data_IF_554886269879
#
_entry.id   IF_554886269879
#
_cell.length_a   1.000
_cell.length_b   1.000
_cell.length_c   1.000
_cell.angle_alpha   90.00
_cell.angle_beta   90.00
_cell.angle_gamma   90.00
#
_symmetry.space_group_name_H-M   'P 1'
#
loop_
_entity.id
_entity.type
_entity.pdbx_description
1 polymer ?
#
# COMPACT_ATOMS: atom_id res chain seq x y z
N UNK A 1 -20.21 26.35 -9.52
CA UNK A 1 -18.84 25.24 -9.64
C UNK A 1 -18.10 25.37 -7.91
N UNK A 2 -17.53 24.60 -7.13
CA UNK A 2 -17.31 24.42 -5.91
C UNK A 2 -16.10 25.42 -5.74
N UNK A 3 -15.64 26.82 -4.84
CA UNK A 3 -14.77 27.64 -4.83
C UNK A 3 -13.98 26.89 -3.38
N UNK A 4 -14.44 26.59 -2.41
CA UNK A 4 -14.19 26.60 -1.27
C UNK A 4 -14.68 24.51 -0.95
N UNK A 5 -13.35 23.90 -1.07
CA UNK A 5 -13.86 22.82 -0.83
C UNK A 5 -13.04 22.17 0.82
N UNK A 6 -13.57 21.47 1.70
CA UNK A 6 -12.70 20.78 3.04
C UNK A 6 -12.91 19.75 3.10
N UNK A 7 -11.75 18.93 2.92
CA UNK A 7 -11.34 17.45 2.87
C UNK A 7 -11.06 17.16 4.14
N UNK A 8 -11.46 15.93 4.75
CA UNK A 8 -11.53 15.93 5.86
C UNK A 8 -10.72 13.81 6.08
N UNK A 9 -9.47 13.96 6.87
CA UNK A 9 -9.49 12.60 7.00
C UNK A 9 -8.72 12.67 8.54
N UNK A 10 -9.26 12.40 9.81
CA UNK A 10 -8.28 12.88 10.91
C UNK A 10 -8.65 11.37 12.05
N UNK A 11 -8.00 10.52 11.16
CA UNK A 11 -8.00 9.11 11.87
C UNK A 11 -6.32 9.08 12.25
N UNK A 12 -5.33 8.78 11.07
CA UNK A 12 -4.22 8.64 11.66
C UNK A 12 -3.46 9.62 10.91
N UNK A 13 -2.04 9.53 10.93
CA UNK A 13 -1.04 10.08 9.88
C UNK A 13 -0.86 9.36 8.66
N UNK A 14 -1.51 8.10 8.58
CA UNK A 14 -1.23 7.44 7.55
C UNK A 14 -2.68 7.30 6.74
N UNK A 15 -3.27 7.68 6.80
CA UNK A 15 -4.85 7.90 6.24
C UNK A 15 -4.89 9.53 5.87
N UNK A 16 -4.34 10.67 6.87
CA UNK A 16 -3.97 11.88 6.44
C UNK A 16 -3.27 11.95 4.98
N UNK A 17 -1.93 11.27 4.43
CA UNK A 17 -1.33 11.58 3.47
C UNK A 17 -1.99 11.01 2.14
N UNK A 18 -3.16 10.20 2.33
CA UNK A 18 -4.19 9.08 1.55
C UNK A 18 -5.16 10.28 0.60
N UNK A 19 -4.51 11.54 1.45
CA UNK A 19 -5.98 12.64 0.49
C UNK A 19 -5.64 13.14 -0.74
N UNK A 20 -3.96 12.90 -0.32
CA UNK A 20 -3.03 13.79 -1.78
C UNK A 20 -3.93 13.09 -3.03
N UNK A 21 -3.76 12.33 -3.48
CA UNK A 21 -4.85 12.18 -5.30
C UNK A 21 -5.55 12.32 -5.45
N UNK A 22 -6.98 12.49 -4.11
CA UNK A 22 -8.45 13.10 -4.39
C UNK A 22 -7.85 14.77 -4.57
N UNK A 23 -6.97 15.05 -3.76
CA UNK A 23 -6.74 16.52 -4.00
C UNK A 23 -6.66 16.94 -5.22
N UNK A 24 -5.31 16.31 -5.91
CA UNK A 24 -4.80 16.29 -7.62
C UNK A 24 -6.34 15.91 -8.88
N UNK A 25 -7.19 14.99 -8.02
CA UNK A 25 -8.28 14.93 -8.97
C UNK A 25 -8.94 15.95 -8.91
N UNK A 26 -9.56 16.86 -7.89
CA UNK A 26 -10.61 17.94 -7.82
C UNK A 26 -9.43 19.39 -8.08
N UNK A 27 -8.40 19.31 -8.01
CA UNK A 27 -7.76 20.83 -8.86
C UNK A 27 -7.67 20.60 -10.29
N UNK A 28 -7.55 19.04 -10.89
CA UNK A 28 -7.60 19.06 -12.06
C UNK A 28 -8.90 19.62 -12.81
N UNK A 29 -10.14 18.72 -11.99
CA UNK A 29 -11.39 19.41 -13.10
C UNK A 29 -11.60 21.33 -12.48
N UNK A 30 -11.20 21.48 -11.02
CA UNK A 30 -11.42 22.47 -10.37
C UNK A 30 -10.46 23.93 -10.27
N UNK A 31 -9.69 23.75 -10.77
CA UNK A 31 -8.48 24.83 -10.99
C UNK A 31 -8.45 25.60 -10.02
N UNK A 32 -9.48 26.37 -10.01
CA UNK A 32 -9.75 27.64 -9.03
C UNK A 32 -9.99 27.11 -7.41
N UNK A 33 -10.26 26.27 -7.30
CA UNK A 33 -11.05 25.88 -6.09
C UNK A 33 -9.79 25.97 -5.24
N UNK A 34 -10.12 26.90 -3.56
CA UNK A 34 -9.39 26.63 -2.60
C UNK A 34 -9.75 25.21 -1.48
N UNK A 35 -8.64 24.31 -1.55
CA UNK A 35 -8.55 23.01 -0.75
C UNK A 35 -8.44 23.51 0.61
N UNK A 36 -9.13 23.12 1.61
CA UNK A 36 -8.81 23.15 2.84
C UNK A 36 -8.54 21.58 3.67
N UNK A 37 -7.61 21.35 4.36
CA UNK A 37 -7.57 19.78 4.94
C UNK A 37 -8.00 19.92 6.09
N UNK A 38 -8.61 19.23 6.75
CA UNK A 38 -9.41 19.00 7.93
C UNK A 38 -8.36 17.62 8.61
N UNK A 39 -7.55 17.33 9.27
CA UNK A 39 -6.41 16.53 9.56
C UNK A 39 -6.22 16.47 11.18
N UNK A 40 -5.20 15.49 11.28
CA UNK A 40 -4.86 15.65 12.69
C UNK A 40 -3.53 16.34 12.82
N UNK A 41 -2.49 16.83 13.97
CA UNK A 41 -1.87 18.03 13.84
C UNK A 41 -0.19 17.54 13.38
N UNK A 42 -0.25 16.16 13.40
CA UNK A 42 0.91 15.37 12.52
C UNK A 42 0.61 15.50 10.86
N UNK A 43 -0.36 15.42 10.63
CA UNK A 43 -0.80 15.18 9.12
C UNK A 43 -0.65 17.07 8.87
N UNK A 44 -1.03 17.52 9.17
CA UNK A 44 -1.17 18.96 9.71
C UNK A 44 0.18 19.79 9.03
N UNK A 45 0.90 19.58 10.16
CA UNK A 45 2.22 19.82 10.18
C UNK A 45 2.84 19.14 8.23
N UNK A 46 2.49 18.05 7.89
CA UNK A 46 3.19 17.76 7.24
C UNK A 46 2.68 17.96 5.60
N UNK A 47 1.26 18.83 5.82
CA UNK A 47 1.02 19.33 4.31
C UNK A 47 1.27 20.88 4.62
N UNK A 48 1.44 21.65 5.38
CA UNK A 48 1.66 22.63 6.17
C UNK A 48 1.93 23.92 4.60
N UNK A 49 2.70 23.51 4.06
CA UNK A 49 3.18 24.23 2.70
C UNK A 49 3.04 23.02 1.29
N UNK A 50 2.50 22.39 1.18
CA UNK A 50 1.73 21.79 -0.38
C UNK A 50 0.93 22.92 -0.85
N UNK A 51 1.26 23.37 -1.94
CA UNK A 51 1.19 24.30 -2.44
C UNK A 51 -0.80 23.86 -3.21
N UNK A 52 -0.81 22.71 -3.02
CA UNK A 52 -2.45 22.37 -3.58
C UNK A 52 -3.43 22.52 -2.19
N UNK A 53 -2.62 22.71 -1.38
CA UNK A 53 -3.63 23.10 0.29
C UNK A 53 -3.46 24.44 0.61
N UNK A 54 -4.47 25.38 0.78
CA UNK A 54 -4.69 26.61 0.88
C UNK A 54 -4.76 26.77 2.37
N UNK A 55 -5.48 25.73 3.22
CA UNK A 55 -5.34 26.26 5.09
C UNK A 55 -5.32 24.51 4.77
N UNK A 56 -4.90 24.10 5.90
CA UNK A 56 -4.85 23.02 6.97
C UNK A 56 -5.53 23.61 8.24
N UNK A 57 -6.47 22.76 8.64
CA UNK A 57 -7.42 22.72 9.86
C UNK A 57 -7.17 21.76 11.01
N UNK A 58 -6.89 21.96 11.86
CA UNK A 58 -6.34 20.93 12.79
C UNK A 58 -7.51 20.27 13.54
N UNK A 59 -7.35 19.32 13.58
CA UNK A 59 -8.50 18.40 14.57
C UNK A 59 -7.93 18.09 15.80
N UNK A 60 -8.36 18.80 17.06
CA UNK A 60 -7.78 18.57 18.40
C UNK A 60 -8.87 17.36 18.98
N UNK A 61 -8.65 16.52 19.50
CA UNK A 61 -9.45 15.56 19.90
C UNK A 61 -9.35 15.51 20.84
N UNK A 62 -10.00 16.11 22.07
CA UNK A 62 -9.52 16.49 23.62
C UNK A 62 -10.82 15.66 24.24
N UNK A 63 -10.16 14.33 24.77
CA UNK A 63 -11.07 13.31 25.55
C UNK A 63 -12.25 13.70 26.56
N UNK A 64 -11.87 14.96 27.35
CA UNK A 64 -12.67 14.86 28.60
C UNK A 64 -13.47 16.43 28.58
N UNK A 65 -13.50 17.14 27.12
CA UNK A 65 -14.65 18.13 27.14
C UNK A 65 -15.05 18.34 25.52
N UNK A 66 -16.01 17.12 25.41
CA UNK A 66 -16.15 17.09 24.21
C UNK A 66 -17.11 17.78 23.36
N UNK A 67 -18.83 18.49 24.27
CA UNK A 67 -19.39 19.65 23.75
C UNK A 67 -18.74 21.00 23.39
N UNK A 68 -18.00 21.19 24.40
CA UNK A 68 -17.44 22.90 24.05
C UNK A 68 -16.69 22.70 22.73
N UNK A 69 -15.67 21.58 22.67
CA UNK A 69 -14.64 21.62 21.49
C UNK A 69 -15.44 21.51 20.34
N UNK A 70 -16.62 20.21 20.66
CA UNK A 70 -17.69 20.33 19.21
C UNK A 70 -18.18 21.57 18.84
N UNK A 71 -18.67 22.71 19.24
CA UNK A 71 -19.33 23.50 19.06
C UNK A 71 -18.28 24.41 18.68
N UNK A 72 -17.05 24.70 19.54
CA UNK A 72 -16.40 25.34 18.76
C UNK A 72 -15.83 25.00 17.24
N UNK A 73 -15.68 23.64 17.10
CA UNK A 73 -15.05 23.16 15.50
C UNK A 73 -16.49 23.22 14.96
N UNK A 74 -17.85 23.42 15.03
CA UNK A 74 -18.65 23.85 14.33
C UNK A 74 -18.60 25.62 14.13
N UNK A 75 -18.46 26.20 14.97
CA UNK A 75 -18.17 27.70 14.90
C UNK A 75 -16.72 27.91 13.56
N UNK A 76 -15.78 27.18 14.14
CA UNK A 76 -14.27 27.57 13.18
C UNK A 76 -14.95 27.00 11.93
N UNK A 77 -15.31 26.07 11.91
CA UNK A 77 -15.62 25.64 10.12
C UNK A 77 -16.60 26.69 9.58
N UNK A 78 -17.61 27.18 10.88
CA UNK A 78 -18.83 27.92 9.80
C UNK A 78 -18.12 28.83 9.17
N UNK A 79 -16.94 29.30 9.73
CA UNK A 79 -16.60 30.92 9.38
C UNK A 79 -15.78 30.93 8.16
N UNK A 80 -15.76 29.69 7.63
CA UNK A 80 -14.93 29.69 5.94
C UNK A 80 -16.16 29.88 5.15
N UNK A 81 -17.24 29.77 5.43
CA UNK A 81 -18.59 29.56 4.48
C UNK A 81 -18.13 28.27 3.10
N UNK A 82 -17.79 27.39 3.91
CA UNK A 82 -17.37 25.89 2.56
C UNK A 82 -18.18 25.46 1.37
N UNK A 83 -18.15 25.61 0.62
CA UNK A 83 -18.89 25.12 -0.52
C UNK A 83 -19.68 23.38 -0.42
N UNK A 84 -18.40 22.63 -0.08
CA UNK A 84 -18.18 21.36 -0.70
C UNK A 84 -17.58 20.65 0.56
N UNK A 85 -18.20 19.28 1.64
CA UNK A 85 -17.09 18.67 2.91
C UNK A 85 -17.10 17.60 2.11
N UNK A 86 -16.03 17.08 2.14
CA UNK A 86 -15.48 15.74 1.90
C UNK A 86 -15.24 15.04 3.10
N UNK A 87 -15.85 13.75 3.76
CA UNK A 87 -15.58 13.03 4.71
C UNK A 87 -14.93 12.02 4.48
N UNK A 88 -13.60 11.63 4.12
CA UNK A 88 -12.97 10.41 3.68
C UNK A 88 -12.60 9.26 5.03
N UNK A 89 -12.87 9.60 6.40
CA UNK A 89 -12.82 8.63 7.28
C UNK A 89 -14.47 8.19 7.56
N UNK A 90 -15.13 9.16 7.37
CA UNK A 90 -16.56 8.72 7.42
C UNK A 90 -17.19 8.87 9.47
N UNK A 91 -16.33 9.40 9.98
CA UNK A 91 -16.98 9.42 11.39
C UNK A 91 -17.98 10.66 11.59
N UNK A 92 -19.00 9.92 12.06
CA UNK A 92 -20.00 10.60 12.29
C UNK A 92 -19.76 12.45 13.21
N UNK A 93 -19.04 12.27 13.87
CA UNK A 93 -18.36 13.47 14.47
C UNK A 93 -18.39 14.42 13.29
N UNK A 94 -17.14 13.99 12.30
CA UNK A 94 -16.96 15.07 11.80
C UNK A 94 -18.48 15.66 10.82
N UNK A 95 -19.17 14.72 10.26
CA UNK A 95 -19.83 14.61 9.76
C UNK A 95 -21.18 15.62 10.06
N UNK A 96 -21.42 15.31 11.72
CA UNK A 96 -22.03 15.94 12.41
C UNK A 96 -22.18 17.81 12.45
N UNK A 97 -20.50 17.84 12.57
CA UNK A 97 -19.93 19.38 12.78
C UNK A 97 -20.14 19.87 11.36
N UNK A 98 -19.84 19.33 10.00
CA UNK A 98 -20.24 19.70 8.60
C UNK A 98 -21.70 19.96 8.11
N UNK A 99 -23.03 19.35 8.69
CA UNK A 99 -23.89 19.71 8.78
C UNK A 99 -23.91 20.72 9.90
N UNK A 100 -24.17 21.09 11.25
CA UNK A 100 -24.36 21.68 11.83
C UNK A 100 -23.73 23.06 11.51
N UNK A 101 -22.41 23.38 10.50
CA UNK A 101 -21.72 24.51 10.24
C UNK A 101 -22.44 24.65 8.89
N UNK A 102 -23.67 24.09 8.08
CA UNK A 102 -24.89 24.61 7.19
C UNK A 102 -23.89 24.13 5.74
N UNK A 103 -22.65 23.50 5.40
CA UNK A 103 -21.72 23.28 4.69
C UNK A 103 -23.08 22.62 3.81
N UNK A 104 -23.86 23.12 2.31
CA UNK A 104 -24.44 23.13 1.78
C UNK A 104 -24.25 21.63 1.00
N UNK A 105 -22.93 20.87 0.38
CA UNK A 105 -22.41 19.80 -0.40
C UNK A 105 -21.73 19.23 0.57
N UNK A 106 -22.73 18.00 1.27
CA UNK A 106 -21.90 16.95 2.10
C UNK A 106 -21.57 16.03 1.31
N UNK A 107 -20.39 14.99 1.24
CA UNK A 107 -20.35 14.10 0.33
C UNK A 107 -19.17 13.34 1.51
N UNK A 108 -19.65 11.83 1.59
CA UNK A 108 -19.07 10.29 1.95
C UNK A 108 -19.57 9.30 1.36
N UNK A 109 -18.98 8.26 1.96
CA UNK A 109 -18.99 6.63 2.15
C UNK A 109 -20.47 6.61 2.82
N UNK A 110 -21.18 5.80 2.63
CA UNK A 110 -22.07 5.64 3.03
C UNK A 110 -22.38 4.26 4.39
N UNK A 111 -21.52 4.12 5.26
CA UNK A 111 -21.21 3.02 5.76
C UNK A 111 -22.43 3.09 7.23
N UNK A 112 -22.62 3.97 7.75
CA UNK A 112 -23.22 4.14 8.88
C UNK A 112 -24.93 4.80 7.97
N UNK A 113 -26.32 4.49 8.42
CA UNK A 113 -27.40 4.91 8.47
C UNK A 113 -28.13 6.34 8.52
N UNK A 114 -27.19 6.34 9.72
CA UNK A 114 -27.35 7.89 10.62
C UNK A 114 -26.66 9.09 10.08
N UNK A 115 -25.76 8.31 9.61
CA UNK A 115 -24.45 9.67 8.58
C UNK A 115 -25.35 9.73 7.45
N UNK A 116 -26.21 8.90 6.58
CA UNK A 116 -26.96 9.13 5.47
C UNK A 116 -27.88 10.41 5.67
N UNK A 117 -28.66 10.54 6.39
CA UNK A 117 -29.38 11.75 6.57
C UNK A 117 -28.46 12.89 7.03
N UNK A 118 -27.11 13.00 7.65
CA UNK A 118 -26.62 14.29 7.58
C UNK A 118 -25.59 15.12 5.73
N UNK A 119 -25.62 13.74 5.36
CA UNK A 119 -25.12 13.69 4.16
C UNK A 119 -26.09 14.19 3.00
N UNK A 120 -25.76 14.95 1.94
CA UNK A 120 -26.29 15.38 0.88
C UNK A 120 -26.45 14.12 -0.57
N UNK A 121 -25.15 13.65 -0.51
CA UNK A 121 -24.88 12.51 -1.18
C UNK A 121 -24.34 11.82 -0.50
N UNK A 122 -24.01 10.31 -1.25
CA UNK A 122 -23.10 9.11 -0.83
C UNK A 122 -23.01 8.25 -1.67
N UNK A 123 -21.91 7.40 -1.58
CA UNK A 123 -21.52 6.52 -2.50
C UNK A 123 -21.48 4.92 -1.30
N UNK A 124 -22.25 3.73 -1.65
CA UNK A 124 -22.12 2.96 -0.76
C UNK A 124 -20.65 1.80 -1.75
N UNK A 125 -19.53 1.33 -0.64
CA UNK A 125 -18.91 0.29 -1.03
C UNK A 125 -19.29 -0.82 -1.14
N UNK A 126 -19.73 -1.58 -1.66
CA UNK A 126 -19.23 -3.22 -1.41
C UNK A 126 -18.49 -4.02 -1.42
N UNK A 127 -17.16 -3.21 -2.42
CA UNK A 127 -16.26 -3.99 -2.36
C UNK A 127 -15.26 -4.36 -0.88
N UNK A 128 -15.09 -4.84 -0.38
CA UNK A 128 -13.99 -5.22 0.55
C UNK A 128 -12.98 -5.03 0.48
N UNK A 129 -12.42 -5.15 -0.98
CA UNK A 129 -11.00 -5.08 -1.61
C UNK A 129 -10.56 -4.44 -2.28
N UNK A 130 -11.05 -2.90 -2.00
CA UNK A 130 -10.60 -1.92 -2.43
C UNK A 130 -9.55 -1.15 -2.11
N UNK A 131 -8.35 -0.41 -2.68
CA UNK A 131 -7.55 0.30 -1.48
C UNK A 131 -7.81 1.72 -1.40
N UNK A 132 -7.63 2.28 -0.32
CA UNK A 132 -8.12 2.95 0.41
C UNK A 132 -7.95 4.48 -0.63
N UNK A 133 -6.99 4.52 -1.73
CA UNK A 133 -6.97 5.22 -2.80
C UNK A 133 -7.90 5.74 -3.81
N UNK A 134 -8.56 4.10 -4.35
CA UNK A 134 -9.61 3.93 -5.02
C UNK A 134 -10.65 4.93 -4.09
N UNK A 135 -10.77 4.11 -3.14
CA UNK A 135 -12.47 4.39 -2.35
C UNK A 135 -12.42 5.71 -1.96
N UNK A 136 -10.92 6.67 -1.79
CA UNK A 136 -11.17 8.14 -1.86
C UNK A 136 -11.47 8.77 -3.43
N UNK A 137 -11.24 7.96 -4.14
CA UNK A 137 -11.47 8.48 -5.75
C UNK A 137 -12.58 8.92 -6.19
N UNK A 138 -13.39 7.33 -5.23
CA UNK A 138 -14.69 7.14 -5.91
C UNK A 138 -15.85 8.23 -4.80
N UNK A 139 -15.17 8.53 -4.04
CA UNK A 139 -16.04 9.98 -3.24
C UNK A 139 -15.94 11.04 -4.35
N UNK A 140 -14.70 11.55 -4.51
CA UNK A 140 -15.00 12.43 -5.47
C UNK A 140 -15.72 12.43 -7.06
N UNK A 141 -16.30 11.25 -7.61
CA UNK A 141 -17.16 11.50 -8.49
C UNK A 141 -18.59 11.42 -8.21
N UNK A 142 -18.61 12.05 -6.67
CA UNK A 142 -20.03 12.76 -6.30
C UNK A 142 -19.99 14.41 -6.82
N UNK A 143 -18.91 14.63 -6.95
CA UNK A 143 -18.51 16.16 -7.53
C UNK A 143 -18.40 16.30 -9.03
N UNK A 144 -18.57 14.75 -9.29
CA UNK A 144 -18.59 14.92 -10.72
C UNK A 144 -16.51 14.95 -11.62
N UNK A 145 -16.01 14.45 -10.31
CA UNK A 145 -14.47 14.21 -11.10
C UNK A 145 -14.65 12.80 -11.21
N UNK A 146 -13.63 12.64 -12.44
CA UNK A 146 -12.86 11.17 -13.19
C UNK A 146 -12.60 10.13 -11.82
N UNK A 147 -12.97 8.77 -11.93
CA UNK A 147 -12.62 8.07 -10.80
C UNK A 147 -11.01 7.77 -11.51
N UNK A 148 -10.01 8.51 -10.92
CA UNK A 148 -8.85 7.75 -11.65
C UNK A 148 -7.64 8.12 -10.18
N UNK A 149 -7.17 6.84 -10.25
CA UNK A 149 -6.04 6.60 -9.21
C UNK A 149 -4.76 7.69 -9.60
N UNK A 150 -4.66 8.92 -9.16
CA UNK A 150 -3.38 9.78 -9.99
C UNK A 150 -2.26 9.28 -9.03
N UNK A 151 -1.41 9.42 -9.56
CA UNK A 151 0.23 9.37 -9.32
C UNK A 151 0.18 10.68 -8.27
N UNK A 152 0.24 10.46 -7.18
CA UNK A 152 0.97 12.21 -6.48
C UNK A 152 2.20 11.76 -5.95
N UNK A 153 2.78 13.61 -5.09
CA UNK A 153 3.82 13.07 -4.73
C UNK A 153 3.66 13.65 -3.21
N UNK A 154 4.61 13.66 -2.60
CA UNK A 154 4.33 15.03 -1.39
C UNK A 154 5.19 16.19 -0.91
N UNK A 155 4.39 16.90 -0.94
CA UNK A 155 5.25 18.56 -1.11
C UNK A 155 6.35 18.65 0.49
N UNK A 156 7.76 19.18 -0.50
CA UNK A 156 8.59 19.15 0.88
C UNK A 156 8.96 20.64 1.07
N UNK A 157 9.20 21.19 2.89
CA UNK A 157 9.21 22.68 2.55
C UNK A 157 10.93 22.69 2.42
N UNK A 158 10.84 24.27 1.79
CA UNK A 158 12.76 24.18 1.70
C UNK A 158 13.24 24.65 3.20
N UNK A 159 12.70 25.14 3.96
CA UNK A 159 13.26 25.21 5.36
C UNK A 159 14.09 23.70 5.81
N UNK A 160 13.11 22.36 5.68
CA UNK A 160 13.00 21.12 6.35
C UNK A 160 14.08 20.32 5.10
N UNK A 161 14.26 20.20 3.66
CA UNK A 161 15.25 20.45 2.89
C UNK A 161 16.29 20.53 3.50
N UNK A 162 16.54 21.89 3.97
CA UNK A 162 17.82 22.61 4.51
C UNK A 162 18.22 22.20 5.53
N UNK A 163 17.59 22.05 6.50
CA UNK A 163 17.80 21.28 7.77
C UNK A 163 18.39 19.94 7.61
N UNK A 164 17.31 19.13 6.67
CA UNK A 164 18.01 17.90 5.97
C UNK A 164 19.09 17.76 5.78
N UNK A 165 19.63 18.69 4.69
CA UNK A 165 20.84 18.67 3.88
C UNK A 165 22.02 19.13 4.44
N UNK A 166 21.39 19.89 5.61
CA UNK A 166 22.69 20.21 7.07
C UNK A 166 23.46 18.93 7.81
N UNK A 167 22.38 18.07 7.64
CA UNK A 167 22.88 16.71 8.47
C UNK A 167 23.62 16.02 7.50
N UNK A 168 23.34 15.52 6.49
CA UNK A 168 23.70 14.78 5.18
C UNK A 168 24.94 15.82 4.50
N UNK A 169 25.60 16.55 4.80
CA UNK A 169 27.15 16.65 4.64
C UNK A 169 27.59 16.18 5.78
N UNK A 170 27.37 16.57 6.49
CA UNK A 170 28.00 15.57 7.77
C UNK A 170 28.26 14.01 7.63
N UNK A 171 27.59 13.42 6.85
CA UNK A 171 27.96 12.03 7.10
C UNK A 171 28.09 11.55 5.15
N UNK A 172 27.41 12.30 4.50
CA UNK A 172 27.88 11.94 2.96
C UNK A 172 28.94 11.85 2.32
N UNK A 173 30.23 11.53 2.06
CA UNK A 173 31.20 10.97 1.38
C UNK A 173 30.11 11.30 -0.08
N UNK A 174 31.11 11.50 -1.21
CA UNK A 174 30.26 11.44 -2.36
C UNK A 174 29.99 10.69 -3.07
N UNK A 175 30.76 9.19 -2.91
CA UNK A 175 30.46 7.96 -3.30
C UNK A 175 29.79 6.91 -2.47
N UNK A 176 29.39 7.91 -1.00
CA UNK A 176 28.59 6.69 -0.50
C UNK A 176 26.94 6.94 -0.53
N UNK A 177 26.33 5.85 -0.67
CA UNK A 177 25.04 5.92 -0.32
C UNK A 177 23.96 5.92 0.81
N UNK A 178 23.22 6.00 1.00
CA UNK A 178 22.67 6.23 2.28
C UNK A 178 21.70 5.45 2.68
N UNK A 179 21.42 4.74 3.27
CA UNK A 179 20.18 4.56 4.23
C UNK A 179 19.77 4.81 5.39
N UNK A 180 18.58 5.25 5.45
CA UNK A 180 17.31 5.85 6.84
C UNK A 180 17.21 4.21 7.28
N UNK A 181 17.00 4.31 8.33
CA UNK A 181 16.51 3.22 9.37
C UNK A 181 15.44 3.83 10.43
N UNK A 182 14.35 3.80 9.68
CA UNK A 182 12.95 4.70 10.84
C UNK A 182 12.44 3.67 12.03
N UNK A 183 12.92 4.21 12.97
CA UNK A 183 12.61 3.37 14.30
C UNK A 183 11.26 3.96 14.88
N UNK A 184 10.34 3.16 15.02
CA UNK A 184 9.02 3.21 15.74
C UNK A 184 8.65 2.05 17.17
N UNK A 185 8.00 2.90 18.15
CA UNK A 185 7.26 1.89 18.83
C UNK A 185 7.40 0.23 18.55
N UNK A 186 5.62 0.45 17.28
CA UNK A 186 5.99 -0.63 16.80
C UNK A 186 7.00 -2.00 16.28
N UNK A 187 8.36 -1.35 16.23
CA UNK A 187 9.50 -1.93 15.86
C UNK A 187 9.73 -2.89 17.21
N UNK A 188 9.95 -2.62 18.31
CA UNK A 188 10.22 -3.11 19.66
C UNK A 188 9.74 -4.20 19.55
N UNK A 189 8.52 -4.63 19.08
CA UNK A 189 8.01 -6.36 18.55
C UNK A 189 8.42 -7.07 18.03
N UNK A 190 9.00 -6.26 16.86
CA UNK A 190 9.36 -6.84 15.02
C UNK A 190 10.75 -7.44 15.19
N UNK A 191 11.36 -6.26 16.12
CA UNK A 191 13.34 -6.33 15.99
C UNK A 191 13.87 -6.17 16.70
N UNK A 192 14.55 -7.04 17.65
CA UNK A 192 15.31 -6.68 18.63
C UNK A 192 16.93 -5.69 18.76
N UNK A 193 16.89 -4.54 19.55
CA UNK A 193 18.11 -3.78 19.47
C UNK A 193 18.88 -4.57 19.23
N UNK A 194 19.84 -5.95 19.50
CA UNK A 194 20.94 -6.33 18.82
C UNK A 194 21.07 -7.26 17.79
N UNK A 195 19.55 -7.42 17.19
CA UNK A 195 19.63 -7.80 15.54
C UNK A 195 19.98 -6.39 15.06
N UNK A 196 19.09 -5.52 15.18
CA UNK A 196 19.37 -4.10 14.26
C UNK A 196 21.07 -3.92 14.62
N UNK A 197 21.05 -3.59 15.53
CA UNK A 197 22.90 -4.26 16.10
C UNK A 197 23.40 -4.02 14.57
N UNK A 198 23.47 -5.62 14.59
CA UNK A 198 23.97 -6.84 13.69
C UNK A 198 23.66 -6.48 12.62
N UNK A 199 22.43 -5.97 12.25
CA UNK A 199 22.00 -5.68 11.18
C UNK A 199 22.86 -4.21 10.26
N UNK A 200 23.07 -3.31 11.20
CA UNK A 200 24.02 -1.79 10.90
C UNK A 200 25.34 -2.82 10.48
N UNK A 201 25.66 -3.32 11.21
CA UNK A 201 27.14 -3.23 11.44
C UNK A 201 27.18 -4.55 10.04
N UNK A 202 26.58 -5.04 9.51
CA UNK A 202 26.43 -5.79 7.98
C UNK A 202 26.27 -5.34 7.21
N UNK A 203 25.34 -4.15 7.53
CA UNK A 203 25.00 -2.90 5.90
C UNK A 203 26.64 -2.38 6.09
N UNK A 204 27.15 -1.81 7.54
CA UNK A 204 28.76 -1.14 6.96
C UNK A 204 29.91 -2.15 6.30
N UNK A 205 29.63 -2.93 6.91
CA UNK A 205 31.14 -3.87 6.63
C UNK A 205 31.22 -3.76 4.94
N UNK A 206 29.63 -3.47 4.21
CA UNK A 206 29.66 -3.68 2.27
C UNK A 206 30.62 -2.19 1.97
N UNK A 207 30.89 -1.47 2.76
CA UNK A 207 32.01 -0.30 3.47
C UNK A 207 31.39 1.04 1.77
N UNK A 208 30.02 0.87 1.50
CA UNK A 208 29.30 1.53 0.35
C UNK A 208 27.79 2.38 0.98
N UNK A 209 27.59 1.81 2.25
CA UNK A 209 26.87 2.78 2.29
C UNK A 209 26.67 3.49 4.21
N UNK A 210 26.41 4.45 4.15
CA UNK A 210 26.37 5.36 5.43
C UNK A 210 24.75 5.03 5.75
N UNK A 211 24.63 4.72 6.82
CA UNK A 211 23.53 4.56 8.01
C UNK A 211 22.84 6.10 8.74
N UNK A 212 21.80 6.85 8.31
CA UNK A 212 21.13 7.28 9.37
C UNK A 212 20.16 6.61 10.35
N UNK A 213 19.49 6.71 11.76
CA UNK A 213 18.81 6.43 12.30
C UNK A 213 18.00 7.47 12.54
N UNK A 214 16.76 7.23 12.64
CA UNK A 214 15.61 8.40 12.90
C UNK A 214 14.58 7.47 13.48
N UNK A 215 13.84 8.52 14.07
CA UNK A 215 12.64 7.84 14.87
C UNK A 215 12.21 8.42 16.22
N UNK A 216 11.06 7.96 17.16
CA UNK A 216 10.94 8.27 18.23
C UNK A 216 11.83 7.51 19.51
N UNK A 217 12.34 8.40 20.37
CA UNK A 217 12.74 8.05 21.43
C UNK A 217 12.50 6.94 22.18
N UNK A 218 12.84 5.61 21.69
CA UNK A 218 12.68 4.33 22.53
C UNK A 218 13.53 3.98 23.63
N UNK A 219 13.23 4.87 25.09
CA UNK A 219 13.80 3.98 26.36
C UNK A 219 15.69 4.21 26.13
N UNK A 220 16.10 5.44 25.46
CA UNK A 220 18.03 5.25 25.16
C UNK A 220 18.43 3.92 24.52
N UNK A 221 17.63 3.22 23.80
CA UNK A 221 18.57 1.81 22.89
C UNK A 221 19.03 2.17 22.24
N UNK A 222 19.51 3.61 21.19
CA UNK A 222 20.41 3.62 19.95
C UNK A 222 20.49 4.60 20.21
N UNK A 223 20.96 5.72 21.15
CA UNK A 223 21.56 6.65 21.66
C UNK A 223 23.27 6.58 21.53
N UNK A 224 23.92 5.34 21.81
CA UNK A 224 25.03 4.83 21.57
C UNK A 224 25.50 4.66 20.15
N UNK A 225 24.66 4.31 19.22
CA UNK A 225 24.68 4.24 18.03
C UNK A 225 25.12 5.01 17.21
N UNK A 226 26.59 5.24 17.24
CA UNK A 226 27.13 6.36 16.75
C UNK A 226 28.50 6.01 16.04
N UNK A 227 29.38 6.55 14.66
CA UNK A 227 30.28 6.12 14.12
C UNK A 227 30.79 6.90 13.02
N UNK A 228 31.83 6.88 12.50
CA UNK A 228 32.36 7.83 10.88
C UNK A 228 30.70 7.79 9.94
N UNK A 229 30.30 6.20 9.85
CA UNK A 229 28.88 5.92 8.72
C UNK A 229 27.76 5.86 9.70
N UNK A 230 27.47 6.66 11.10
CA UNK A 230 26.63 6.10 11.50
C UNK A 230 25.76 7.71 11.80
N UNK A 231 24.87 8.46 11.48
CA UNK A 231 23.92 8.99 12.41
C UNK A 231 22.85 8.70 12.88
N UNK A 232 22.45 9.51 14.28
CA UNK A 232 21.53 9.18 14.96
C UNK A 232 20.71 10.38 15.01
N UNK A 233 19.89 10.53 14.44
CA UNK A 233 18.77 11.76 14.71
C UNK A 233 17.46 10.92 15.08
N UNK A 234 17.42 10.18 15.86
CA UNK A 234 16.74 9.84 17.17
C UNK A 234 15.69 11.33 17.65
N UNK A 235 14.85 11.12 17.74
CA UNK A 235 13.72 12.81 18.25
C UNK A 235 14.59 14.08 18.11
N UNK A 236 15.62 14.07 16.93
CA UNK A 236 15.82 15.36 16.54
C UNK A 236 14.82 15.76 15.01
N UNK A 237 14.24 14.89 14.56
CA UNK A 237 13.88 15.79 13.42
C UNK A 237 11.88 15.83 13.81
N UNK A 238 11.39 16.75 12.94
CA UNK A 238 9.75 16.80 12.78
C UNK A 238 9.30 15.45 11.69
N UNK A 239 7.95 15.29 12.05
CA UNK A 239 7.25 14.64 11.03
C UNK A 239 7.56 15.06 9.38
N UNK A 240 7.47 16.70 8.92
CA UNK A 240 7.44 17.22 8.03
C UNK A 240 9.69 16.90 7.52
N UNK A 241 10.45 17.10 8.41
CA UNK A 241 11.40 16.95 8.29
C UNK A 241 12.06 15.63 8.15
N UNK A 242 11.38 14.67 8.53
CA UNK A 242 11.43 13.01 8.24
C UNK A 242 11.08 12.82 6.74
N UNK A 243 10.21 13.52 6.35
CA UNK A 243 9.63 13.40 5.00
C UNK A 243 10.84 13.88 4.04
N UNK A 244 11.53 14.65 4.20
CA UNK A 244 12.29 15.33 3.48
C UNK A 244 13.64 14.62 3.59
N UNK A 245 13.99 13.74 4.88
CA UNK A 245 14.88 13.08 4.91
C UNK A 245 14.92 11.70 4.34
N UNK A 246 13.58 11.14 4.28
CA UNK A 246 12.92 10.16 3.31
C UNK A 246 13.31 10.34 2.03
N UNK A 247 12.89 11.62 1.25
CA UNK A 247 13.29 11.53 0.26
C UNK A 247 14.84 12.07 -0.44
N UNK A 248 15.65 12.25 0.51
CA UNK A 248 16.92 12.51 0.25
C UNK A 248 17.92 11.60 0.54
N UNK A 249 17.67 10.29 0.88
CA UNK A 249 18.46 9.25 1.00
C UNK A 249 18.24 8.02 -0.15
N UNK A 250 19.03 6.99 -0.77
CA UNK A 250 18.59 6.01 -1.47
C UNK A 250 18.17 5.09 -1.32
N UNK A 251 17.83 4.66 -0.21
CA UNK A 251 16.95 3.35 0.84
C UNK A 251 16.18 3.60 2.11
N UNK A 252 15.18 3.55 2.35
CA UNK A 252 14.72 3.14 3.79
C UNK A 252 14.46 1.89 4.35
N UNK A 253 14.58 1.76 5.54
CA UNK A 253 13.87 0.82 6.43
C UNK A 253 13.41 1.20 7.27
N UNK A 254 12.19 0.48 7.19
CA UNK A 254 11.08 1.39 7.61
C UNK A 254 9.77 0.47 9.02
N UNK A 255 9.39 1.03 9.61
CA UNK A 255 8.63 -0.11 11.16
C UNK A 255 7.03 0.20 11.08
N UNK A 256 7.51 2.04 10.32
CA UNK A 256 5.84 2.51 10.57
C UNK A 256 5.01 2.95 9.21
N UNK A 257 4.05 2.86 8.89
CA UNK A 257 3.64 2.42 7.65
C UNK A 257 2.74 4.05 7.25
N UNK A 258 2.94 5.01 8.26
CA UNK A 258 2.90 6.38 7.78
C UNK A 258 3.96 6.78 7.38
N UNK A 259 5.53 6.27 7.22
CA UNK A 259 6.69 6.84 6.69
C UNK A 259 6.61 6.04 5.53
N UNK A 260 6.34 4.67 5.63
CA UNK A 260 6.39 3.89 4.26
C UNK A 260 5.09 4.32 3.20
N UNK A 261 4.74 5.14 3.94
CA UNK A 261 3.43 5.82 2.66
C UNK A 261 4.64 7.02 2.22
N UNK A 262 5.02 7.80 2.88
CA UNK A 262 5.72 9.02 2.59
C UNK A 262 7.30 8.29 1.52
N UNK A 263 7.61 7.46 1.90
CA UNK A 263 8.67 6.54 0.72
C UNK A 263 7.81 6.47 -0.52
N UNK A 264 6.92 5.89 -0.61
CA UNK A 264 5.80 5.71 -1.66
C UNK A 264 5.74 6.85 -2.28
N UNK A 265 5.36 7.70 -1.33
CA UNK A 265 5.12 9.11 -2.43
C UNK A 265 6.51 10.24 -3.18
N UNK A 266 7.57 9.60 -2.47
CA UNK A 266 8.80 10.31 -2.50
C UNK A 266 9.24 9.44 -3.85
N UNK A 267 8.74 8.47 -3.97
CA UNK A 267 9.50 7.03 -4.79
C UNK A 267 10.75 6.62 -4.66
N UNK A 268 10.58 6.69 -3.24
CA UNK A 268 12.59 6.49 -2.44
C UNK A 268 12.06 4.77 -2.43
N UNK A 269 12.91 3.73 -3.07
CA UNK A 269 12.87 2.51 -2.75
C UNK A 269 12.79 2.51 -0.80
N UNK A 270 12.25 1.42 -0.48
CA UNK A 270 12.22 0.62 1.15
C UNK A 270 11.93 -0.55 1.24
N UNK A 271 12.57 -1.44 2.26
CA UNK A 271 11.51 -2.14 3.04
C UNK A 271 10.72 -1.89 4.02
N UNK A 272 9.50 -2.43 3.90
CA UNK A 272 9.22 -2.45 4.87
C UNK A 272 8.65 -3.47 5.73
N UNK A 273 8.60 -3.60 6.78
CA UNK A 273 8.51 -4.92 7.97
C UNK A 273 7.26 -4.54 8.69
N UNK A 274 5.98 -5.59 9.07
CA UNK A 274 4.88 -5.46 9.44
C UNK A 274 4.64 -6.66 10.47
N UNK A 275 4.15 -7.08 11.27
CA UNK A 275 3.18 -7.78 11.69
C UNK A 275 1.61 -7.93 11.57
N UNK A 276 1.35 -7.02 10.84
CA UNK A 276 -0.08 -7.19 10.63
C UNK A 276 -0.14 -8.14 8.88
N UNK A 277 -1.23 -9.09 8.78
CA UNK A 277 -1.73 -9.84 8.36
C UNK A 277 -1.33 -9.16 6.65
N UNK A 278 -1.65 -9.87 5.74
CA UNK A 278 -1.98 -9.20 4.41
C UNK A 278 -3.06 -8.34 4.14
N UNK A 279 -3.70 -8.78 4.81
CA UNK A 279 -5.36 -7.55 4.13
C UNK A 279 -5.41 -6.15 4.79
N UNK A 280 -4.51 -5.49 5.71
CA UNK A 280 -3.87 -4.37 6.00
C UNK A 280 -3.34 -3.86 4.61
N UNK A 281 -2.49 -4.51 4.18
CA UNK A 281 -1.47 -4.01 3.10
C UNK A 281 -1.98 -3.86 1.87
N UNK A 282 -3.61 -4.97 1.25
CA UNK A 282 -3.92 -4.78 -0.01
C UNK A 282 -4.76 -3.19 0.63
N UNK A 283 -5.44 -3.11 1.19
CA UNK A 283 -6.39 -1.76 1.40
C UNK A 283 -4.90 -0.72 1.59
N UNK A 284 -4.40 -0.97 2.59
CA UNK A 284 -3.35 0.29 2.71
C UNK A 284 -2.28 0.23 2.40
N UNK A 285 -2.04 -0.50 1.32
CA UNK A 285 -0.63 -0.48 0.87
C UNK A 285 0.03 0.44 0.42
N UNK A 286 1.35 0.70 -0.18
CA UNK A 286 1.90 1.16 -1.06
C UNK A 286 1.54 1.42 -2.41
N UNK A 287 1.52 2.98 -3.02
CA UNK A 287 1.24 2.67 -4.48
C UNK A 287 2.10 2.58 -4.99
N UNK A 288 4.00 3.14 -4.80
CA UNK A 288 4.52 2.56 -6.07
C UNK A 288 5.25 0.83 -5.52
N UNK A 289 5.65 0.95 -6.65
CA UNK A 289 6.69 -0.79 -6.77
C UNK A 289 7.89 -0.82 -6.39
N UNK A 290 8.61 0.12 -5.73
CA UNK A 290 9.97 0.26 -5.37
C UNK A 290 10.01 0.03 -3.90
N UNK A 291 9.13 -1.24 -3.60
CA UNK A 291 9.17 -1.84 -2.27
C UNK A 291 9.10 -3.19 -2.29
N UNK A 292 10.05 -3.57 -0.94
CA UNK A 292 9.80 -4.79 -0.68
C UNK A 292 9.33 -4.81 0.73
N UNK A 293 8.27 -5.97 0.84
CA UNK A 293 7.30 -6.55 2.38
C UNK A 293 7.98 -7.61 2.75
N UNK A 294 8.36 -7.48 4.06
CA UNK A 294 8.51 -8.60 4.59
C UNK A 294 6.98 -9.12 5.99
N UNK A 295 6.28 -9.80 5.93
CA UNK A 295 5.23 -9.76 6.54
C UNK A 295 5.81 -10.75 7.52
N UNK A 296 5.60 -10.28 9.46
CA UNK A 296 6.05 -12.21 10.29
C UNK A 296 4.70 -12.45 10.38
N UNK A 297 4.49 -13.52 9.89
CA UNK A 297 3.08 -14.59 10.13
C UNK A 297 3.31 -14.75 11.81
N UNK A 298 1.94 -14.50 12.35
CA UNK A 298 1.64 -15.21 13.85
C UNK A 298 2.08 -16.03 14.10
N UNK A 299 2.66 -17.22 13.25
CA UNK A 299 2.65 -18.52 13.61
C UNK A 299 4.30 -18.52 14.25
N UNK A 300 5.17 -17.49 13.17
CA UNK A 300 6.46 -17.18 13.42
C UNK A 300 6.68 -16.90 14.52
N UNK A 301 5.55 -16.63 15.29
CA UNK A 301 5.96 -16.02 16.92
C UNK A 301 6.31 -17.27 18.01
N UNK A 302 5.88 -18.90 17.45
CA UNK A 302 5.74 -19.86 17.65
C UNK A 302 7.37 -20.59 17.51
N UNK A 303 8.29 -20.19 16.54
CA UNK A 303 9.65 -20.63 15.91
C UNK A 303 10.60 -19.68 17.71
N UNK A 304 11.23 -20.36 18.30
CA UNK A 304 12.22 -19.73 19.32
C UNK A 304 12.78 -18.53 18.50
N UNK A 305 12.51 -17.25 19.26
CA UNK A 305 12.97 -15.84 19.14
C UNK A 305 14.31 -15.43 18.61
N UNK A 306 15.40 -16.24 19.03
CA UNK A 306 16.56 -16.34 18.33
C UNK A 306 16.61 -16.52 16.81
N UNK A 307 15.94 -17.69 16.45
CA UNK A 307 15.72 -18.08 15.14
C UNK A 307 15.22 -16.96 14.42
N UNK A 308 13.27 -16.00 14.91
CA UNK A 308 13.01 -15.33 14.64
C UNK A 308 14.11 -13.83 13.96
N UNK A 309 14.62 -13.51 15.33
CA UNK A 309 15.57 -12.00 14.89
C UNK A 309 16.74 -12.82 14.27
N UNK A 310 17.38 -13.80 13.60
CA UNK A 310 18.16 -13.83 12.75
C UNK A 310 17.69 -14.02 10.93
N UNK A 311 16.55 -15.07 11.35
CA UNK A 311 16.09 -14.89 9.89
C UNK A 311 15.46 -13.60 9.39
N UNK A 312 15.23 -12.42 10.31
CA UNK A 312 14.41 -10.84 10.14
C UNK A 312 15.27 -10.11 9.62
N UNK A 313 16.58 -9.95 10.47
CA UNK A 313 18.15 -9.47 10.21
C UNK A 313 18.31 -9.83 8.53
N UNK A 314 18.49 -10.96 7.97
CA UNK A 314 18.78 -11.68 7.20
C UNK A 314 17.94 -11.61 5.95
N UNK A 315 16.49 -11.38 6.17
CA UNK A 315 15.69 -10.79 4.92
C UNK A 315 15.69 -9.47 5.02
N UNK A 316 15.86 -8.75 5.74
CA UNK A 316 15.64 -7.00 5.87
C UNK A 316 17.56 -7.24 4.41
N UNK A 317 18.36 -7.36 5.33
CA UNK A 317 19.73 -7.25 4.58
C UNK A 317 19.51 -8.04 2.67
N UNK A 318 18.97 -8.98 2.71
CA UNK A 318 18.61 -9.29 1.21
C UNK A 318 17.74 -8.38 0.11
N UNK A 319 16.73 -7.75 1.30
CA UNK A 319 15.43 -7.05 0.94
C UNK A 319 16.65 -5.66 0.41
N UNK A 320 17.21 -5.13 0.97
CA UNK A 320 18.58 -4.36 0.81
C UNK A 320 19.04 -4.01 -0.54
N UNK A 321 19.84 -5.43 -0.18
CA UNK A 321 20.62 -5.59 -1.80
C UNK A 321 20.05 -6.07 -3.00
N UNK A 322 18.49 -6.64 -3.04
CA UNK A 322 17.74 -6.59 -4.22
C UNK A 322 17.10 -5.17 -4.79
N UNK A 323 16.64 -4.25 -3.54
CA UNK A 323 16.27 -3.01 -4.08
C UNK A 323 17.71 -1.90 -4.75
N UNK A 324 18.68 -1.88 -4.34
CA UNK A 324 20.12 -1.34 -4.25
C UNK A 324 20.80 -1.70 -6.08
N UNK A 325 20.22 -2.71 -6.23
CA UNK A 325 20.53 -3.38 -7.98
C UNK A 325 19.18 -2.72 -8.84
N UNK A 326 18.49 -2.81 -8.13
CA UNK A 326 17.00 -2.75 -9.19
C UNK A 326 17.61 -0.74 -9.35
N UNK A 327 17.82 -0.73 -8.20
CA UNK A 327 17.64 1.08 -8.10
C UNK A 327 19.12 1.71 -9.35
N UNK A 328 19.68 1.10 -9.45
CA UNK A 328 20.56 1.07 -10.43
C UNK A 328 20.47 0.68 -11.70
N UNK A 329 19.93 -0.28 -11.71
CA UNK A 329 18.97 -0.71 -13.50
C UNK A 329 17.88 0.36 -13.71
N UNK A 330 17.90 1.04 -12.80
CA UNK A 330 16.58 2.15 -13.40
C UNK A 330 17.58 3.54 -13.96
N UNK A 331 18.63 3.23 -13.29
CA UNK A 331 19.24 4.81 -13.89
C UNK A 331 19.97 4.16 -14.79
N UNK A 332 20.46 3.35 -15.84
CA UNK A 332 20.91 2.73 -16.60
C UNK A 332 19.94 1.35 -17.55
N UNK A 333 19.10 2.55 -18.11
CA UNK A 333 18.43 1.25 -19.27
C UNK A 333 18.75 0.30 -19.59
N UNK A 334 18.17 -0.70 -19.13
CA UNK A 334 18.34 -2.26 -19.88
C UNK A 334 16.54 -2.74 -19.98
N UNK A 335 16.54 -2.71 -21.52
CA UNK A 335 15.29 -3.15 -22.31
C UNK A 335 15.39 -4.34 -23.31
N UNK A 336 17.27 -4.43 -23.73
CA UNK A 336 17.46 -5.16 -24.95
C UNK A 336 18.00 -6.34 -24.63
N UNK A 337 18.83 -6.94 -23.04
CA UNK A 337 19.50 -8.47 -22.98
C UNK A 337 18.39 -9.24 -22.27
N UNK A 338 17.38 -8.71 -21.06
CA UNK A 338 16.35 -10.10 -20.80
C UNK A 338 15.34 -10.75 -21.55
N UNK A 339 15.37 -9.95 -22.57
CA UNK A 339 14.46 -10.79 -23.64
C UNK A 339 14.86 -11.93 -24.26
N UNK A 340 16.07 -12.48 -24.14
CA UNK A 340 17.04 -13.16 -25.32
C UNK A 340 17.46 -14.65 -23.99
N UNK A 341 17.35 -14.59 -22.88
CA UNK A 341 17.67 -15.42 -21.88
C UNK A 341 16.32 -16.50 -21.32
N UNK A 342 15.12 -15.75 -21.46
CA UNK A 342 13.74 -16.27 -20.82
C UNK A 342 13.02 -17.29 -21.74
N UNK A 343 13.19 -17.18 -22.75
CA UNK A 343 12.40 -18.36 -23.66
C UNK A 343 13.46 -20.06 -23.82
N UNK A 344 12.80 -20.47 -22.61
CA UNK A 344 12.35 -22.29 -23.05
C UNK A 344 12.27 -22.37 -21.82
N UNK A 345 11.43 -23.74 -21.35
CA UNK A 345 10.31 -24.38 -20.06
C UNK A 345 9.33 -23.74 -19.29
N UNK A 346 7.97 -23.81 -20.75
CA UNK A 346 6.73 -23.80 -20.19
C UNK A 346 6.96 -24.88 -18.93
N UNK A 347 5.53 -25.06 -18.26
CA UNK A 347 4.99 -25.96 -17.87
C UNK A 347 3.18 -25.72 -18.07
N UNK A 348 2.56 -26.46 -18.85
CA UNK A 348 1.14 -26.28 -19.01
C UNK A 348 0.39 -26.94 -17.52
N UNK A 349 -0.55 -26.44 -17.42
CA UNK A 349 -1.36 -26.53 -15.96
C UNK A 349 -2.97 -26.16 -16.98
N UNK A 350 -3.58 -27.51 -16.57
CA UNK A 350 -4.96 -27.54 -17.03
C UNK A 350 -5.77 -27.56 -15.77
N UNK A 351 -7.15 -26.93 -15.97
CA UNK A 351 -7.80 -26.85 -14.90
C UNK A 351 -9.30 -27.67 -14.85
N UNK A 352 -10.02 -28.82 -15.17
CA UNK A 352 -11.08 -29.18 -15.22
C UNK A 352 -11.56 -29.28 -14.33
N UNK A 353 -13.08 -28.55 -14.86
CA UNK A 353 -14.19 -28.19 -13.90
C UNK A 353 -15.16 -29.31 -14.07
N UNK A 354 -15.43 -30.51 -12.66
CA UNK A 354 -16.26 -31.56 -13.04
C UNK A 354 -17.51 -30.72 -11.76
N UNK A 355 -17.82 -29.65 -12.26
CA UNK A 355 -19.50 -29.19 -11.35
C UNK A 355 -20.49 -29.30 -11.95
N UNK A 356 -20.70 -30.15 -13.20
CA UNK A 356 -21.73 -30.35 -13.70
C UNK A 356 -21.68 -31.85 -14.82
N UNK A 357 -21.35 -33.20 -13.32
CA UNK A 357 -21.44 -34.34 -14.01
C UNK A 357 -22.14 -35.21 -13.10
N UNK A 358 -23.26 -35.47 -12.71
CA UNK A 358 -23.76 -36.48 -12.06
C UNK A 358 -23.73 -38.18 -12.07
N UNK A 359 -23.44 -38.48 -13.14
CA UNK A 359 -22.67 -39.71 -13.84
C UNK A 359 -20.96 -39.50 -14.05
N UNK A 360 -20.33 -39.75 -13.22
CA UNK A 360 -18.78 -40.03 -13.40
C UNK A 360 -18.24 -41.31 -12.94
N UNK A 361 -19.02 -42.14 -13.14
CA UNK A 361 -18.62 -43.82 -12.83
C UNK A 361 -17.82 -44.36 -14.22
N UNK A 362 -16.47 -43.90 -14.76
CA UNK A 362 -15.64 -44.54 -15.39
C UNK A 362 -14.90 -43.78 -16.35
N UNK A 363 -13.95 -42.93 -15.58
CA UNK A 363 -12.44 -42.72 -15.81
C UNK A 363 -11.46 -43.48 -15.60
N UNK A 364 -10.96 -44.03 -15.37
CA UNK A 364 -9.87 -45.19 -14.96
C UNK A 364 -8.87 -45.02 -15.65
N UNK A 365 -9.42 -45.19 -17.34
CA UNK A 365 -8.34 -45.41 -17.95
C UNK A 365 -7.60 -43.96 -18.58
N UNK A 366 -8.18 -42.96 -18.24
CA UNK A 366 -7.35 -41.78 -18.27
C UNK A 366 -6.38 -41.12 -16.66
N UNK A 367 -6.76 -41.92 -16.30
CA UNK A 367 -5.83 -41.26 -14.35
C UNK A 367 -4.65 -42.04 -14.86
N UNK A 368 -4.19 -43.33 -15.85
CA UNK A 368 -2.83 -43.54 -15.56
C UNK A 368 -2.25 -43.16 -16.41
N UNK A 369 -2.63 -42.42 -18.17
CA UNK A 369 -1.79 -41.63 -18.66
C UNK A 369 -2.01 -40.44 -18.03
N UNK A 370 -1.86 -39.73 -16.99
CA UNK A 370 -1.62 -38.51 -16.01
C UNK A 370 -0.21 -38.31 -15.15
N UNK A 371 -0.18 -39.93 -14.25
CA UNK A 371 0.57 -40.22 -14.02
C UNK A 371 1.86 -40.46 -14.68
N UNK A 372 1.94 -41.11 -15.81
CA UNK A 372 3.45 -40.93 -16.58
C UNK A 372 3.73 -39.57 -17.12
N UNK A 373 3.15 -38.81 -16.99
CA UNK A 373 3.41 -37.06 -16.89
C UNK A 373 3.90 -36.05 -16.02
N UNK A 374 3.58 -36.75 -14.90
CA UNK A 374 4.22 -35.88 -13.81
C UNK A 374 3.69 -35.15 -13.53
N UNK A 375 1.84 -35.34 -13.79
CA UNK A 375 0.70 -34.71 -13.69
C UNK A 375 -0.17 -35.35 -12.00
N UNK A 376 -0.24 -34.46 -10.56
CA UNK A 376 -1.07 -34.97 -9.61
C UNK A 376 -2.17 -34.42 -9.32
N UNK A 377 -2.72 -35.36 -9.87
CA UNK A 377 -4.48 -35.44 -9.59
C UNK A 377 -4.69 -35.65 -8.00
N UNK A 378 -6.05 -34.38 -7.78
CA UNK A 378 -6.53 -34.42 -6.17
C UNK A 378 -7.89 -34.31 -6.77
N UNK A 379 -8.94 -35.40 -5.49
CA UNK A 379 -10.43 -34.97 -5.64
C UNK A 379 -10.39 -35.07 -4.18
N UNK A 380 -11.31 -33.40 -4.07
CA UNK A 380 -11.64 -32.48 -2.96
C UNK A 380 -13.26 -32.13 -2.92
N UNK A 381 -13.45 -32.50 -1.16
CA UNK A 381 -14.62 -31.98 -1.07
C UNK A 381 -15.43 -30.69 -0.77
N UNK A 382 -14.03 -29.86 0.16
CA UNK A 382 -13.95 -28.62 0.34
C UNK A 382 -13.05 -27.66 -0.14
N UNK A 383 -13.55 -26.98 -0.48
CA UNK A 383 -12.43 -25.88 -1.53
C UNK A 383 -11.47 -24.90 -0.10
N UNK A 384 -12.00 -24.46 0.58
CA UNK A 384 -11.25 -23.65 1.59
C UNK A 384 -10.16 -24.62 2.07
N UNK A 385 -10.29 -26.07 2.58
CA UNK A 385 -9.00 -27.15 2.74
C UNK A 385 -7.93 -26.94 1.46
N UNK A 386 -8.34 -27.07 0.82
CA UNK A 386 -7.43 -26.96 -0.51
C UNK A 386 -6.81 -25.83 -1.12
N UNK A 387 -7.11 -24.32 -0.86
CA UNK A 387 -6.61 -23.20 -0.85
C UNK A 387 -5.44 -23.33 0.50
N UNK A 388 -5.75 -23.61 1.49
CA UNK A 388 -4.76 -23.70 2.81
C UNK A 388 -3.85 -24.79 2.11
N UNK A 389 -3.65 -25.66 1.89
CA UNK A 389 -3.14 -26.83 1.67
C UNK A 389 -1.88 -26.36 0.15
N UNK A 390 -2.90 -25.80 -0.97
CA UNK A 390 -1.99 -25.70 -1.86
C UNK A 390 -1.29 -23.93 -1.61
N UNK A 391 -1.92 -23.20 -1.13
CA UNK A 391 -1.03 -22.20 -0.72
C UNK A 391 0.09 -22.70 0.03
N UNK A 392 0.01 -23.48 1.32
CA UNK A 392 1.27 -24.07 1.82
C UNK A 392 2.39 -24.85 1.28
N UNK A 393 2.21 -25.36 0.10
CA UNK A 393 2.70 -26.08 -0.60
C UNK A 393 3.52 -25.38 -1.51
N UNK A 394 2.74 -24.20 -2.55
CA UNK A 394 3.40 -23.85 -3.57
C UNK A 394 4.42 -22.86 -2.88
N UNK A 395 4.02 -22.12 -1.87
CA UNK A 395 4.99 -21.42 -0.79
C UNK A 395 5.94 -21.88 -0.33
N UNK A 396 6.18 -23.23 0.24
CA UNK A 396 6.93 -23.68 0.11
C UNK A 396 8.22 -24.04 -0.37
N UNK A 397 7.77 -24.16 -2.12
CA UNK A 397 8.52 -24.60 -3.21
C UNK A 397 9.45 -23.44 -4.09
N UNK A 398 8.68 -21.88 -3.79
CA UNK A 398 8.96 -20.70 -3.89
C UNK A 398 9.53 -20.73 -5.28
N UNK A 399 8.94 -21.10 -6.48
CA UNK A 399 9.44 -21.18 -7.73
C UNK A 399 8.39 -20.04 -8.75
N UNK A 400 8.98 -19.01 -9.02
CA UNK A 400 8.65 -17.58 -9.52
C UNK A 400 7.90 -18.13 -10.54
N UNK A 401 7.40 -19.23 -11.28
CA UNK A 401 6.96 -19.14 -12.72
C UNK A 401 5.69 -20.31 -12.65
N UNK A 402 5.51 -20.48 -11.15
CA UNK A 402 4.02 -20.87 -10.87
C UNK A 402 3.00 -19.83 -11.02
N UNK A 403 2.16 -20.10 -12.26
CA UNK A 403 0.71 -19.61 -11.93
C UNK A 403 -0.55 -20.09 -11.12
N UNK A 404 -1.38 -19.27 -10.82
CA UNK A 404 -2.28 -20.20 -10.17
C UNK A 404 -3.50 -19.33 -10.18
N UNK A 405 -3.89 -20.20 -11.46
CA UNK A 405 -5.67 -19.10 -11.62
C UNK A 405 -6.81 -20.08 -10.26
N UNK A 406 -6.97 -19.43 -9.20
CA UNK A 406 -8.05 -19.72 -8.49
C UNK A 406 -9.98 -19.32 -8.87
N UNK A 407 -10.77 -20.04 -9.56
CA UNK A 407 -11.76 -19.56 -9.73
C UNK A 407 -12.87 -20.17 -8.96
N UNK A 408 -14.15 -18.95 -8.17
CA UNK A 408 -14.74 -20.05 -7.00
C UNK A 408 -15.83 -19.81 -8.11
N UNK A 409 -16.98 -20.31 -8.34
CA UNK A 409 -18.31 -19.88 -8.39
C UNK A 409 -19.31 -19.94 -6.97
N UNK A 410 -19.73 -19.31 -6.85
CA UNK A 410 -20.95 -19.22 -6.01
C UNK A 410 -22.52 -19.38 -6.60
N UNK A 411 -23.46 -19.65 -5.90
CA UNK A 411 -24.45 -20.10 -6.62
C UNK A 411 -25.28 -19.05 -7.58
N UNK A 412 -24.84 -18.16 -7.29
CA UNK A 412 -25.24 -16.61 -8.34
C UNK A 412 -24.69 -16.08 -9.75
N UNK A 413 -23.76 -16.97 -9.80
CA UNK A 413 -22.88 -16.92 -11.59
C UNK A 413 -22.46 -15.53 -11.58
N UNK A 414 -21.39 -15.56 -10.46
CA UNK A 414 -19.95 -14.46 -10.46
C UNK A 414 -18.70 -15.13 -10.20
N UNK A 415 -17.79 -14.95 -10.63
CA UNK A 415 -16.33 -15.44 -11.07
C UNK A 415 -15.58 -14.60 -10.27
N UNK A 416 -14.91 -14.82 -8.90
CA UNK A 416 -13.92 -14.28 -8.59
C UNK A 416 -12.47 -14.09 -9.12
N UNK A 417 -12.06 -13.12 -9.17
CA UNK A 417 -10.88 -12.52 -10.06
C UNK A 417 -9.56 -13.23 -9.06
N UNK A 418 -8.48 -13.79 -9.39
CA UNK A 418 -7.64 -13.81 -8.63
C UNK A 418 -6.52 -12.92 -8.96
N UNK A 419 -5.39 -13.05 -8.32
CA UNK A 419 -4.19 -11.70 -8.31
C UNK A 419 -3.02 -13.05 -9.07
N UNK A 420 -2.51 -12.33 -10.42
CA UNK A 420 -1.39 -12.95 -10.39
C UNK A 420 -0.31 -11.78 -10.43
N UNK A 421 1.13 -12.30 -10.47
CA UNK A 421 2.19 -11.87 -11.01
C UNK A 421 3.12 -12.46 -12.34
N UNK A 422 3.34 -11.08 -13.04
CA UNK A 422 3.37 -11.69 -14.33
C UNK A 422 4.83 -10.73 -14.62
N UNK A 423 5.96 -10.48 -14.84
CA UNK A 423 7.02 -9.58 -14.92
C UNK A 423 7.03 -8.24 -14.70
N UNK A 424 6.66 -8.62 -13.22
CA UNK A 424 6.66 -6.61 -12.43
C UNK A 424 5.36 -6.32 -13.85
N UNK A 425 4.14 -6.21 -14.48
CA UNK A 425 3.15 -5.68 -14.60
C UNK A 425 1.85 -6.02 -14.34
N UNK A 426 0.38 -5.43 -14.34
CA UNK A 426 -0.31 -5.45 -13.52
C UNK A 426 -0.73 -5.27 -14.79
N UNK A 427 -1.99 -6.84 -15.18
CA UNK A 427 -3.30 -6.80 -16.18
C UNK A 427 -4.27 -7.35 -15.18
N UNK A 428 -5.28 -6.68 -15.71
CA UNK A 428 -6.86 -6.52 -15.30
C UNK A 428 -7.95 -7.06 -16.45
N UNK A 429 -8.48 -8.33 -16.26
CA UNK A 429 -9.58 -8.96 -17.42
C UNK A 429 -10.63 -8.87 -16.55
N UNK A 430 -11.65 -8.32 -16.45
CA UNK A 430 -13.37 -8.39 -16.49
C UNK A 430 -13.65 -8.78 -17.81
N UNK A 431 -14.11 -9.74 -17.94
CA UNK A 431 -14.73 -10.32 -19.32
C UNK A 431 -16.24 -10.71 -18.59
N UNK A 432 -17.33 -9.50 -18.78
CA UNK A 432 -18.92 -9.46 -18.14
C UNK A 432 -19.09 -10.85 -19.02
N UNK A 433 -19.77 -12.02 -18.56
CA UNK A 433 -20.49 -13.03 -19.61
C UNK A 433 -21.84 -13.03 -19.54
N UNK A 434 -22.48 -12.42 -20.59
CA UNK A 434 -23.66 -12.89 -20.76
C UNK A 434 -23.89 -14.26 -20.98
N UNK A 435 -24.97 -15.20 -20.57
CA UNK A 435 -25.17 -16.43 -20.69
C UNK A 435 -25.05 -16.94 -22.53
N UNK A 436 -24.07 -17.42 -22.94
CA UNK A 436 -24.44 -17.99 -24.16
C UNK A 436 -24.42 -19.67 -23.82
N UNK A 437 -25.18 -20.31 -24.74
CA UNK A 437 -24.61 -21.86 -25.18
C UNK A 437 -23.10 -22.42 -24.87
N UNK A 438 -22.59 -23.54 -24.20
CA UNK A 438 -21.71 -24.18 -24.23
C UNK A 438 -20.65 -24.14 -25.46
N UNK A 439 -21.63 -24.78 -26.61
CA UNK A 439 -21.09 -25.22 -27.97
C UNK A 439 -20.28 -23.59 -28.55
N UNK A 440 -20.62 -22.65 -28.51
CA UNK A 440 -20.16 -21.51 -29.66
C UNK A 440 -19.13 -21.14 -28.54
N UNK A 441 -18.41 -21.61 -27.28
CA UNK A 441 -17.11 -20.99 -26.73
C UNK A 441 -16.29 -21.68 -27.49
N UNK A 442 -15.88 -22.96 -28.02
CA UNK A 442 -14.73 -24.16 -28.34
C UNK A 442 -14.59 -23.48 -29.41
N UNK A 443 -15.41 -23.18 -30.51
CA UNK A 443 -14.89 -22.71 -31.75
C UNK A 443 -14.30 -20.90 -31.62
N UNK A 444 -15.27 -20.07 -30.82
CA UNK A 444 -14.62 -18.75 -30.63
C UNK A 444 -13.19 -18.98 -30.20
N UNK A 445 -12.96 -19.30 -29.10
CA UNK A 445 -11.41 -19.89 -28.01
C UNK A 445 -10.65 -20.35 -29.37
N UNK A 446 -10.77 -20.98 -30.23
CA UNK A 446 -9.78 -21.57 -30.85
C UNK A 446 -9.75 -20.59 -31.80
N UNK A 447 -10.86 -19.56 -32.15
CA UNK A 447 -10.11 -18.60 -33.55
C UNK A 447 -9.46 -17.56 -32.84
N UNK A 448 -9.68 -17.04 -31.77
CA UNK A 448 -9.47 -16.17 -30.81
C UNK A 448 -7.79 -16.69 -30.85
N UNK A 449 -7.60 -18.08 -30.39
CA UNK A 449 -5.99 -18.49 -30.04
C UNK A 449 -5.41 -18.18 -31.62
N UNK A 450 -5.71 -18.15 -32.70
CA UNK A 450 -5.02 -18.32 -34.01
C UNK A 450 -4.32 -16.73 -34.20
N UNK A 451 -5.36 -15.43 -33.61
CA UNK A 451 -4.63 -14.63 -33.69
C UNK A 451 -3.45 -14.01 -32.49
N UNK A 452 -3.63 -14.68 -31.39
CA UNK A 452 -2.61 -14.26 -30.68
C UNK A 452 -1.16 -15.34 -31.27
N UNK A 453 -1.05 -16.32 -31.85
CA UNK A 453 -0.18 -16.76 -32.55
C UNK A 453 0.58 -15.61 -33.86
N UNK A 454 0.22 -14.62 -34.37
CA UNK A 454 0.35 -13.62 -35.55
C UNK A 454 1.07 -12.20 -34.84
N UNK A 455 1.48 -11.66 -33.59
CA UNK A 455 1.75 -10.28 -33.03
C UNK A 455 3.12 -10.64 -32.91
#
# INVERSE_FOLDING_TARGET
MPKKILIEDVRSFRHGLLILPIIDSILEKYKNASIYCWVNPDVAESLKDDPRITKNLVWFLVRNKKLKYFKRQVLEIKKYNFDVFISLSNLMSTIAIAYLAKIPVRLSSDKNIYTKYLLTRYISYRKKFMHVTEQNALISTLVGVKSTAVKTSLAINVNDDYVVNHYLKKIKSEEQKIILIHISKEMNEIISKHALSELIKKILISNKYSVIISGEKLLDQFSNLSGPNIMNLVDKLTHSQIHSLVKAVDLCVLFCQGIAQSASFSSTPFVYISEDNLFPTFKYGFLDSKHELIELSKSDKIKGLKNKQNYLKEQIYLSIIKLSQTAHLHKKKLLKEVKKELLIKSAEIFLLDFSKNKHAESYDSDYENFLENNISIYKINKVQDFIILLANKVLKKRDPKITILLSQTNDDFFYNICRVFLNKKVFFYEVPLKVFEPKQYLDEFFEASKIVNKV
#
